data_IF_210729038663
#
_entry.id   IF_210729038663
#
_cell.length_a   1.000
_cell.length_b   1.000
_cell.length_c   1.000
_cell.angle_alpha   90.00
_cell.angle_beta   90.00
_cell.angle_gamma   90.00
#
_symmetry.space_group_name_H-M   'P 1'
#
loop_
_entity.id
_entity.type
_entity.pdbx_description
1 polymer ?
#
# COMPACT_ATOMS: atom_id res chain seq x y z
N UNK A 1 -27.78 -12.15 15.81
CA UNK A 1 -26.91 -11.66 15.38
C UNK A 1 -24.96 -11.30 15.23
N UNK A 2 -24.52 -12.46 15.89
CA UNK A 2 -23.15 -12.43 15.69
C UNK A 2 -22.76 -13.30 14.51
N UNK A 3 -23.64 -13.80 13.71
CA UNK A 3 -22.89 -14.20 12.43
C UNK A 3 -23.09 -12.89 11.78
N UNK A 4 -23.47 -12.41 11.25
CA UNK A 4 -23.55 -11.24 10.21
C UNK A 4 -22.69 -10.11 10.88
N UNK A 5 -21.76 -9.83 12.13
CA UNK A 5 -20.87 -9.12 12.92
C UNK A 5 -19.87 -9.73 12.33
N UNK A 6 -19.44 -10.95 11.94
CA UNK A 6 -18.14 -11.37 11.69
C UNK A 6 -17.47 -11.14 10.87
N UNK A 7 -18.59 -11.27 9.70
CA UNK A 7 -18.86 -10.93 8.16
C UNK A 7 -18.35 -9.16 7.49
N UNK A 8 -18.85 -8.82 8.72
CA UNK A 8 -18.48 -7.25 8.56
C UNK A 8 -16.81 -6.88 8.65
N UNK A 9 -15.80 -7.78 9.75
CA UNK A 9 -14.74 -7.51 9.79
C UNK A 9 -13.78 -8.51 9.02
N UNK A 10 -14.53 -9.83 8.90
CA UNK A 10 -13.66 -10.26 7.31
C UNK A 10 -13.79 -9.67 6.32
N UNK A 11 -15.04 -8.84 5.96
CA UNK A 11 -15.44 -8.08 4.85
C UNK A 11 -13.97 -6.89 4.94
N UNK A 12 -14.00 -6.34 5.81
CA UNK A 12 -13.25 -4.81 6.34
C UNK A 12 -11.34 -5.42 5.68
N UNK A 13 -11.18 -6.67 6.30
CA UNK A 13 -9.51 -7.42 6.48
C UNK A 13 -9.67 -8.00 5.18
N UNK A 14 -10.30 -8.40 4.14
CA UNK A 14 -10.52 -8.73 2.76
C UNK A 14 -10.21 -7.55 1.83
N UNK A 15 -11.11 -6.40 2.19
CA UNK A 15 -10.93 -5.69 0.94
C UNK A 15 -10.02 -4.68 1.11
N UNK A 16 -9.16 -4.12 2.83
CA UNK A 16 -8.12 -3.87 3.06
C UNK A 16 -6.28 -5.02 2.08
N UNK A 17 -6.70 -6.23 2.19
CA UNK A 17 -5.59 -7.13 1.52
C UNK A 17 -5.66 -7.22 0.04
N UNK A 18 -7.07 -6.71 -0.96
CA UNK A 18 -6.94 -6.77 -1.83
C UNK A 18 -6.62 -5.14 -2.29
N UNK A 19 -7.06 -4.38 -1.80
CA UNK A 19 -6.24 -3.10 -1.88
C UNK A 19 -4.86 -2.68 -2.03
N UNK A 20 -4.32 -3.72 -0.46
CA UNK A 20 -2.96 -3.35 -0.67
C UNK A 20 -1.76 -4.35 -2.24
N UNK A 21 -3.30 -5.41 -2.69
CA UNK A 21 -2.68 -6.34 -3.45
C UNK A 21 -2.21 -5.27 -4.33
N UNK A 22 -3.84 -4.75 -4.78
CA UNK A 22 -3.44 -3.80 -6.28
C UNK A 22 -2.16 -2.58 -6.19
N UNK A 23 -2.76 -2.12 -4.91
CA UNK A 23 -1.75 -1.18 -4.85
C UNK A 23 -0.16 -1.48 -4.93
N UNK A 24 0.34 -2.70 -4.48
CA UNK A 24 1.25 -3.24 -4.44
C UNK A 24 1.84 -3.08 -5.92
N UNK A 25 0.91 -4.08 -6.62
CA UNK A 25 0.95 -4.51 -8.01
C UNK A 25 1.10 -2.99 -9.00
N UNK A 26 0.29 -2.16 -9.35
CA UNK A 26 0.34 -1.00 -9.86
C UNK A 26 1.91 -0.07 -9.14
N UNK A 27 2.12 -0.08 -8.43
CA UNK A 27 3.21 1.14 -7.82
C UNK A 27 4.26 0.52 -7.66
N UNK A 28 4.52 -1.08 -7.87
CA UNK A 28 5.90 -1.57 -7.67
C UNK A 28 7.02 -1.23 -8.40
N UNK A 29 7.80 -0.61 -7.84
CA UNK A 29 9.26 -0.48 -8.33
C UNK A 29 9.58 -1.15 -9.11
N UNK A 30 9.33 -2.13 -10.52
CA UNK A 30 9.75 -2.90 -11.40
C UNK A 30 10.48 -2.57 -12.53
N UNK A 31 10.91 -1.36 -13.25
CA UNK A 31 11.20 -0.96 -14.81
C UNK A 31 12.42 -0.48 -13.87
N UNK A 32 13.13 -0.38 -14.24
CA UNK A 32 14.34 0.09 -14.30
C UNK A 32 15.13 0.61 -15.55
N UNK A 33 15.00 1.60 -15.84
CA UNK A 33 15.36 2.79 -17.06
C UNK A 33 17.17 3.53 -16.94
N UNK A 34 18.07 2.56 -17.24
CA UNK A 34 18.82 3.20 -17.56
C UNK A 34 19.33 4.18 -18.99
N UNK A 35 19.93 5.07 -18.68
CA UNK A 35 20.47 6.23 -19.64
C UNK A 35 21.49 6.59 -19.55
N UNK A 36 22.45 6.42 -20.75
CA UNK A 36 23.81 7.18 -20.43
C UNK A 36 23.82 8.26 -21.17
N UNK A 37 24.26 9.08 -20.54
CA UNK A 37 24.44 10.59 -21.80
C UNK A 37 26.41 10.83 -21.83
N UNK A 38 27.02 10.52 -23.16
CA UNK A 38 27.90 10.63 -23.92
C UNK A 38 28.43 12.06 -23.73
N UNK A 39 28.99 12.51 -22.85
CA UNK A 39 30.02 14.11 -22.66
C UNK A 39 30.68 14.18 -23.72
N UNK A 40 30.98 15.38 -24.44
CA UNK A 40 31.71 15.42 -25.53
C UNK A 40 33.38 15.94 -24.77
N UNK A 41 33.48 15.77 -23.76
CA UNK A 41 34.56 15.92 -22.70
C UNK A 41 35.06 13.95 -21.98
N UNK A 42 36.37 13.72 -22.53
CA UNK A 42 37.14 12.35 -22.13
C UNK A 42 36.81 12.52 -20.54
N UNK A 43 35.82 11.56 -20.12
CA UNK A 43 35.74 11.22 -18.06
C UNK A 43 34.87 12.03 -18.01
N UNK A 44 33.54 12.83 -18.81
CA UNK A 44 32.57 13.05 -17.55
C UNK A 44 31.35 12.55 -18.70
N UNK A 45 31.44 11.72 -18.63
CA UNK A 45 29.96 10.79 -19.23
C UNK A 45 29.09 10.43 -17.57
N UNK A 46 27.71 10.92 -18.08
CA UNK A 46 26.69 10.47 -17.10
C UNK A 46 26.29 9.41 -17.32
N UNK A 47 25.68 8.46 -16.34
CA UNK A 47 24.81 7.69 -16.23
C UNK A 47 24.18 7.45 -15.58
N UNK A 48 22.48 7.44 -15.48
CA UNK A 48 21.56 7.84 -14.92
C UNK A 48 20.46 6.25 -14.79
N UNK A 49 19.65 6.39 -13.40
CA UNK A 49 19.04 5.02 -13.61
C UNK A 49 17.68 5.90 -13.11
N UNK A 50 16.68 5.76 -13.66
CA UNK A 50 14.89 6.24 -12.81
C UNK A 50 14.37 4.36 -12.94
N UNK A 51 13.80 4.50 -11.73
CA UNK A 51 12.66 3.64 -11.17
C UNK A 51 11.47 4.17 -11.39
N UNK A 52 10.92 3.41 -12.67
CA UNK A 52 9.68 3.64 -12.83
C UNK A 52 8.13 2.56 -12.50
N UNK A 53 7.14 2.55 -11.84
CA UNK A 53 5.91 2.11 -12.03
C UNK A 53 5.56 1.00 -13.20
N UNK A 54 4.64 0.70 -12.81
CA UNK A 54 3.64 -0.78 -13.97
C UNK A 54 3.30 0.56 -14.84
N UNK A 55 2.69 1.36 -14.55
CA UNK A 55 2.19 2.67 -15.05
C UNK A 55 2.58 3.88 -15.49
N UNK A 56 4.07 3.47 -15.24
CA UNK A 56 5.06 4.28 -16.45
C UNK A 56 5.34 5.53 -15.67
N UNK A 57 4.56 6.13 -14.13
CA UNK A 57 5.56 6.66 -13.25
C UNK A 57 6.73 6.48 -12.32
N UNK A 58 7.43 7.42 -12.37
CA UNK A 58 8.54 7.50 -11.60
C UNK A 58 8.06 7.22 -10.25
N UNK A 59 8.59 6.11 -9.67
CA UNK A 59 8.53 5.70 -8.32
C UNK A 59 9.75 5.79 -7.28
N UNK A 60 9.59 5.70 -6.14
CA UNK A 60 11.14 5.47 -5.57
C UNK A 60 10.53 3.94 -4.38
N UNK A 61 11.35 2.86 -4.20
CA UNK A 61 11.01 2.10 -3.47
C UNK A 61 10.43 2.72 -2.45
N UNK A 62 11.08 3.71 -1.69
CA UNK A 62 10.18 4.28 -0.42
C UNK A 62 9.18 5.14 -0.34
N UNK A 63 8.95 5.42 -1.27
CA UNK A 63 7.45 6.08 -1.51
C UNK A 63 6.08 4.50 -1.70
N UNK A 64 6.78 4.05 -2.10
CA UNK A 64 6.07 1.98 -2.35
C UNK A 64 5.65 1.81 -0.82
N UNK A 65 6.95 1.35 -0.49
CA UNK A 65 7.06 0.89 0.77
C UNK A 65 6.24 2.05 1.85
N UNK A 66 6.04 3.33 1.76
CA UNK A 66 5.50 4.29 2.62
C UNK A 66 3.72 4.23 2.93
N UNK A 67 3.46 4.05 0.77
CA UNK A 67 2.26 3.85 0.61
C UNK A 67 1.69 2.52 1.16
N UNK A 68 2.15 1.19 1.15
CA UNK A 68 1.98 -0.01 1.45
C UNK A 68 1.59 0.17 3.17
N UNK A 69 2.87 0.59 4.10
CA UNK A 69 2.86 0.88 5.54
C UNK A 69 0.95 1.96 5.64
N UNK A 70 0.88 3.11 5.35
CA UNK A 70 -0.11 3.70 5.75
C UNK A 70 -1.30 2.58 5.28
N UNK A 71 -1.88 1.64 4.26
CA UNK A 71 -3.02 1.09 3.83
C UNK A 71 -3.01 0.10 5.22
N UNK A 72 -1.75 -0.25 5.29
CA UNK A 72 -1.68 -1.22 6.42
C UNK A 72 -2.38 -1.26 7.68
N UNK A 73 -1.90 0.29 8.06
CA UNK A 73 -1.98 1.10 9.23
C UNK A 73 -4.12 1.45 9.36
N UNK A 74 -4.50 2.12 8.22
CA UNK A 74 -5.63 2.72 8.12
C UNK A 74 -6.40 1.50 8.21
N UNK A 75 -5.82 0.09 7.67
CA UNK A 75 -6.42 -1.64 7.84
C UNK A 75 -6.73 -1.19 9.21
N UNK A 76 -5.89 -1.54 10.23
CA UNK A 76 -5.69 -1.87 10.91
C UNK A 76 -6.28 -1.15 12.01
N UNK A 77 -6.29 0.44 12.15
CA UNK A 77 -7.48 1.05 12.53
C UNK A 77 -8.40 0.95 12.70
N UNK A 78 -9.19 0.79 11.25
CA UNK A 78 -10.62 0.56 10.86
C UNK A 78 -11.11 -1.03 11.33
N UNK A 79 -10.23 -1.79 11.24
CA UNK A 79 -10.18 -3.09 12.10
C UNK A 79 -10.98 -3.08 13.47
N UNK A 80 -9.75 -2.17 14.15
CA UNK A 80 -9.67 -2.09 15.87
C UNK A 80 -10.82 -1.23 16.11
N UNK A 81 -11.07 -0.14 15.08
CA UNK A 81 -12.42 0.58 15.61
C UNK A 81 -13.72 -0.08 15.60
N UNK A 82 -14.40 -1.37 14.58
CA UNK A 82 -15.24 -2.44 14.82
C UNK A 82 -15.18 -3.42 15.32
N UNK A 83 -13.80 -3.41 16.19
CA UNK A 83 -13.98 -4.22 17.16
C UNK A 83 -14.35 -3.70 18.58
N UNK A 84 -13.81 -2.48 18.38
CA UNK A 84 -14.17 -1.09 19.90
C UNK A 84 -15.62 -1.45 20.22
N UNK A 85 -16.57 -0.77 19.05
CA UNK A 85 -18.02 -0.57 18.61
C UNK A 85 -18.91 -1.76 19.20
N UNK A 86 -18.46 -3.15 18.83
CA UNK A 86 -18.97 -4.40 19.43
C UNK A 86 -18.91 -4.37 20.90
N UNK A 87 -18.54 -3.71 21.45
CA UNK A 87 -18.49 -3.68 23.65
C UNK A 87 -19.25 -2.39 23.85
N UNK A 88 -19.62 -1.89 23.34
CA UNK A 88 -20.58 -0.79 23.80
C UNK A 88 -22.07 -0.97 23.78
N UNK A 89 -21.98 -1.68 22.58
CA UNK A 89 -23.96 -2.29 22.08
C UNK A 89 -23.72 -3.54 23.04
N UNK A 90 -23.71 -3.78 23.89
CA UNK A 90 -23.85 -4.71 24.93
C UNK A 90 -24.91 -4.35 26.20
N UNK A 91 -26.16 -4.12 26.01
CA UNK A 91 -27.04 -4.31 26.91
C UNK A 91 -27.01 -4.97 28.06
N UNK A 92 -26.51 -4.48 29.56
CA UNK A 92 -26.30 -5.54 30.74
C UNK A 92 -27.60 -5.78 31.10
N UNK A 93 -28.11 -6.99 30.96
CA UNK A 93 -28.90 -7.81 31.40
C UNK A 93 -28.99 -7.67 32.95
N UNK A 94 -29.81 -6.37 33.54
CA UNK A 94 -30.24 -6.63 34.94
C UNK A 94 -31.05 -7.28 35.14
#
# INVERSE_FOLDING_TARGET
MRAQRRWTLSAIIWTGIAAAIVASVLFAPLITLGWCSDADETGTSERGSVQQSVLGIETSVWLWLGALGAIAIVTVVAARAARRQSRTDDPSPR
#
